data_IF_691154862953
#
_entry.id   IF_691154862953
#
_cell.length_a   1.000
_cell.length_b   1.000
_cell.length_c   1.000
_cell.angle_alpha   90.00
_cell.angle_beta   90.00
_cell.angle_gamma   90.00
#
_symmetry.space_group_name_H-M   'P 1'
#
loop_
_entity.id
_entity.type
_entity.pdbx_description
1 polymer ?
#
# COMPACT_ATOMS: atom_id res chain seq x y z
N UNK A 1 47.76 -4.53 20.96
CA UNK A 1 47.17 -5.25 19.91
C UNK A 1 45.84 -4.68 19.89
N UNK A 2 45.59 -3.96 18.46
CA UNK A 2 44.30 -3.34 17.79
C UNK A 2 43.55 -4.59 17.11
N UNK A 3 42.49 -4.36 17.69
CA UNK A 3 41.75 -4.99 16.78
C UNK A 3 40.70 -4.79 16.25
N UNK A 4 40.64 -5.33 14.67
CA UNK A 4 40.07 -4.56 13.37
C UNK A 4 38.53 -4.76 13.66
N UNK A 5 37.66 -3.69 13.01
CA UNK A 5 36.39 -3.82 12.70
C UNK A 5 36.10 -5.21 11.85
N UNK A 6 35.39 -5.74 12.27
CA UNK A 6 34.33 -7.27 11.08
C UNK A 6 33.16 -6.48 10.59
N UNK A 7 33.48 -6.51 9.37
CA UNK A 7 32.60 -5.97 8.27
C UNK A 7 31.19 -6.81 8.06
N UNK A 8 30.10 -6.16 9.23
CA UNK A 8 28.89 -6.89 8.56
C UNK A 8 28.04 -6.46 7.51
N UNK A 9 28.12 -8.10 6.53
CA UNK A 9 27.09 -7.44 5.54
C UNK A 9 25.55 -7.35 5.62
N UNK A 10 25.14 -6.47 5.24
CA UNK A 10 23.88 -6.15 5.31
C UNK A 10 22.68 -7.42 4.42
N UNK A 11 22.26 -8.34 5.20
CA UNK A 11 20.80 -9.39 4.72
C UNK A 11 19.68 -8.41 4.37
N UNK A 12 19.91 -8.38 2.91
CA UNK A 12 18.73 -7.14 2.53
C UNK A 12 17.43 -8.62 2.42
N UNK A 13 16.47 -8.54 3.02
CA UNK A 13 15.41 -9.31 2.87
C UNK A 13 14.99 -8.71 1.45
N UNK A 14 14.45 -9.70 0.60
CA UNK A 14 14.42 -9.32 -1.06
C UNK A 14 12.60 -9.59 -0.73
N UNK A 15 11.75 -8.31 -0.88
CA UNK A 15 10.48 -8.46 -0.94
C UNK A 15 9.72 -10.16 -2.08
N UNK A 16 8.82 -10.48 -1.40
CA UNK A 16 8.05 -11.15 -2.26
C UNK A 16 7.75 -10.92 -3.08
N UNK A 17 8.03 -10.27 -4.53
CA UNK A 17 7.80 -10.17 -5.71
C UNK A 17 6.51 -11.89 -5.88
N UNK A 18 5.00 -11.35 -5.31
CA UNK A 18 3.99 -12.53 -6.21
C UNK A 18 4.52 -12.54 -7.65
N UNK A 19 5.52 -13.60 -8.31
CA UNK A 19 5.54 -13.84 -9.42
C UNK A 19 4.05 -14.04 -10.31
N UNK A 20 3.84 -13.16 -10.70
CA UNK A 20 2.38 -13.55 -11.65
C UNK A 20 2.66 -14.78 -12.42
N UNK A 21 1.53 -15.58 -12.58
CA UNK A 21 1.29 -17.17 -12.66
C UNK A 21 1.33 -16.87 -13.69
N UNK A 22 2.68 -17.33 -14.48
CA UNK A 22 2.62 -17.74 -15.65
C UNK A 22 1.55 -18.41 -17.06
N UNK A 23 1.13 -19.51 -16.00
CA UNK A 23 0.09 -20.38 -16.66
C UNK A 23 -1.05 -19.76 -16.79
N UNK A 24 -1.52 -18.66 -15.86
CA UNK A 24 -2.89 -17.80 -15.60
C UNK A 24 -2.68 -16.81 -17.03
N UNK A 25 -1.94 -16.02 -16.92
CA UNK A 25 -1.36 -15.19 -18.37
C UNK A 25 -1.48 -15.43 -19.36
N UNK A 26 -0.83 -16.59 -19.97
CA UNK A 26 -0.96 -17.15 -21.39
C UNK A 26 -2.74 -17.78 -21.22
N UNK A 27 -3.44 -18.18 -20.64
CA UNK A 27 -4.95 -18.39 -20.70
C UNK A 27 -5.79 -16.93 -20.90
N UNK A 28 -5.16 -15.86 -20.08
CA UNK A 28 -5.98 -14.85 -19.98
C UNK A 28 -5.56 -13.71 -21.21
N UNK A 29 -4.54 -13.56 -22.10
CA UNK A 29 -3.84 -13.70 -23.31
C UNK A 29 -5.09 -14.51 -24.25
N UNK A 30 -5.22 -15.56 -24.34
CA UNK A 30 -6.01 -16.60 -25.35
C UNK A 30 -7.17 -15.88 -25.28
N UNK A 31 -8.02 -15.89 -23.73
CA UNK A 31 -8.97 -15.27 -23.98
C UNK A 31 -9.51 -13.84 -24.39
N UNK A 32 -8.82 -12.96 -24.15
CA UNK A 32 -8.22 -11.40 -24.85
C UNK A 32 -8.51 -11.86 -26.33
N UNK A 33 -7.41 -12.50 -26.52
CA UNK A 33 -7.24 -12.78 -28.09
C UNK A 33 -8.15 -13.02 -28.55
N UNK A 34 -9.14 -14.19 -28.32
CA UNK A 34 -10.24 -14.70 -28.96
C UNK A 34 -11.49 -13.46 -28.87
N UNK A 35 -11.96 -13.00 -27.57
CA UNK A 35 -12.43 -12.44 -27.80
C UNK A 35 -12.55 -10.80 -28.52
N UNK A 36 -11.06 -10.85 -29.00
CA UNK A 36 -10.72 -9.10 -29.42
C UNK A 36 -10.21 -9.35 -30.67
N UNK A 37 -10.19 -10.42 -31.21
CA UNK A 37 -9.33 -10.53 -32.67
C UNK A 37 -9.81 -9.95 -33.25
N UNK A 38 -10.74 -9.48 -34.06
CA UNK A 38 -11.54 -8.88 -34.77
C UNK A 38 -12.27 -7.71 -34.59
N UNK A 39 -12.03 -7.13 -33.15
CA UNK A 39 -12.72 -5.94 -32.84
C UNK A 39 -12.13 -4.58 -32.72
N UNK A 40 -12.42 -3.63 -33.50
CA UNK A 40 -11.54 -2.12 -33.33
C UNK A 40 -11.33 -1.92 -31.67
N UNK A 41 -10.87 -2.26 -31.31
CA UNK A 41 -10.36 -1.89 -29.70
C UNK A 41 -10.69 0.02 -29.28
N UNK A 42 -10.65 0.84 -30.58
CA UNK A 42 -10.90 2.52 -30.92
C UNK A 42 -12.31 2.36 -30.45
N UNK A 43 -12.88 1.51 -30.97
CA UNK A 43 -14.55 1.73 -31.49
C UNK A 43 -15.26 0.97 -30.04
N UNK A 44 -14.64 0.33 -28.94
CA UNK A 44 -15.36 -0.67 -27.80
C UNK A 44 -16.08 0.48 -27.28
N UNK A 45 -17.25 0.18 -27.11
CA UNK A 45 -18.41 0.77 -26.16
C UNK A 45 -17.71 0.56 -24.42
N UNK A 46 -18.22 1.38 -23.82
CA UNK A 46 -18.12 0.73 -21.77
C UNK A 46 -18.74 -0.55 -21.62
N UNK A 47 -19.86 -0.85 -22.20
CA UNK A 47 -20.30 -1.84 -21.39
C UNK A 47 -19.04 -3.73 -22.50
N UNK A 48 -18.65 -3.17 -23.64
CA UNK A 48 -17.81 -4.18 -24.42
C UNK A 48 -16.71 -4.06 -22.95
N UNK A 49 -16.44 -2.95 -23.03
CA UNK A 49 -14.88 -2.96 -22.13
C UNK A 49 -15.37 -3.85 -20.50
N UNK A 50 -16.85 -3.68 -20.20
CA UNK A 50 -16.87 -4.54 -18.66
C UNK A 50 -16.92 -5.72 -18.80
N UNK A 51 -17.75 -6.49 -19.90
CA UNK A 51 -17.60 -7.46 -20.41
C UNK A 51 -16.06 -8.37 -20.34
N UNK A 52 -15.23 -7.54 -20.74
CA UNK A 52 -13.85 -8.05 -21.21
C UNK A 52 -13.00 -7.74 -19.84
N UNK A 53 -13.06 -6.65 -18.72
CA UNK A 53 -12.92 -6.09 -17.80
C UNK A 53 -11.72 -7.39 -17.32
N UNK A 54 -12.23 -8.47 -16.79
CA UNK A 54 -11.21 -9.73 -16.47
C UNK A 54 -10.20 -9.72 -17.44
N UNK A 55 -10.72 -9.80 -18.48
CA UNK A 55 -9.77 -10.33 -19.93
C UNK A 55 -8.44 -8.93 -20.02
N UNK A 56 -8.87 -8.15 -19.86
CA UNK A 56 -7.83 -6.72 -20.06
C UNK A 56 -6.66 -7.34 -19.47
N UNK A 57 -6.02 -7.86 -18.53
CA UNK A 57 -4.58 -8.23 -17.93
C UNK A 57 -3.93 -8.96 -19.23
N UNK A 58 -4.25 -9.95 -20.26
CA UNK A 58 -3.93 -10.17 -21.28
C UNK A 58 -3.79 -9.51 -22.41
N UNK A 59 -4.20 -8.19 -22.53
CA UNK A 59 -4.05 -7.23 -23.76
C UNK A 59 -2.67 -7.19 -23.87
N UNK A 60 -1.61 -6.41 -24.75
CA UNK A 60 -0.52 -5.35 -24.56
C UNK A 60 -1.10 -3.90 -24.35
N UNK A 61 0.33 -3.48 -24.19
CA UNK A 61 0.08 -1.71 -23.23
C UNK A 61 -0.33 -1.22 -24.54
N UNK A 62 -0.18 -1.68 -25.71
CA UNK A 62 -0.05 -0.66 -26.76
C UNK A 62 -2.29 -0.75 -26.95
N UNK A 63 -2.30 -2.25 -27.21
CA UNK A 63 -4.01 -2.62 -27.40
C UNK A 63 -4.86 -1.86 -25.98
N UNK A 64 -4.24 -1.76 -24.88
CA UNK A 64 -5.28 -0.89 -23.98
C UNK A 64 -4.76 0.77 -24.44
N UNK A 65 -4.07 1.39 -24.99
CA UNK A 65 -3.99 2.35 -25.14
C UNK A 65 -4.36 2.99 -26.40
N UNK A 66 -5.75 1.87 -27.02
CA UNK A 66 -6.32 1.98 -28.31
C UNK A 66 -7.88 2.47 -27.94
N UNK A 67 -7.59 2.05 -26.12
CA UNK A 67 -9.63 2.10 -25.78
C UNK A 67 -10.15 3.23 -25.61
N UNK A 68 -10.70 3.62 -25.98
CA UNK A 68 -12.09 4.56 -25.64
C UNK A 68 -11.34 5.14 -24.25
N UNK A 69 -11.24 6.74 -24.55
CA UNK A 69 -10.94 6.90 -22.51
C UNK A 69 -12.07 7.25 -21.80
N UNK A 70 -13.15 7.86 -22.54
CA UNK A 70 -14.34 7.66 -21.88
C UNK A 70 -15.27 5.96 -21.77
N UNK A 71 -14.66 4.65 -22.31
CA UNK A 71 -14.77 3.77 -22.44
C UNK A 71 -14.26 2.88 -20.98
N UNK A 72 -13.52 3.62 -20.69
CA UNK A 72 -12.51 2.67 -19.41
C UNK A 72 -12.92 3.57 -18.16
N UNK A 73 -13.48 4.92 -18.28
CA UNK A 73 -13.81 5.76 -17.10
C UNK A 73 -15.44 4.48 -17.12
N UNK A 74 -16.11 4.79 -17.94
CA UNK A 74 -17.48 3.82 -17.30
C UNK A 74 -17.64 2.73 -17.24
N UNK A 75 -16.40 2.01 -17.49
CA UNK A 75 -16.33 0.12 -16.86
C UNK A 75 -15.57 0.17 -15.81
N UNK A 76 -15.28 1.56 -15.16
CA UNK A 76 -14.38 1.54 -13.55
C UNK A 76 -14.21 0.29 -12.87
N UNK A 77 -15.90 0.75 -12.50
CA UNK A 77 -16.24 -0.04 -11.67
C UNK A 77 -16.01 -1.77 -11.84
N UNK A 78 -15.88 -2.34 -13.11
CA UNK A 78 -15.86 -3.91 -13.39
C UNK A 78 -13.75 -4.04 -13.48
N UNK A 79 -13.09 -2.91 -13.78
CA UNK A 79 -12.09 -2.48 -13.92
C UNK A 79 -11.49 -2.62 -12.42
N UNK A 80 -12.00 -2.24 -11.57
CA UNK A 80 -11.61 -1.96 -10.16
C UNK A 80 -10.73 -3.30 -9.64
N UNK A 81 -12.13 -4.48 -9.61
CA UNK A 81 -11.28 -6.00 -9.32
C UNK A 81 -10.50 -6.41 -9.86
N UNK A 82 -10.24 -5.90 -10.82
CA UNK A 82 -8.90 -6.74 -11.52
C UNK A 82 -7.40 -6.60 -11.60
N UNK A 83 -7.22 -7.80 -10.83
CA UNK A 83 -5.69 -8.10 -9.96
C UNK A 83 -4.49 -8.84 -11.14
N UNK A 84 -5.40 -8.85 -12.54
CA UNK A 84 -4.62 -9.32 -13.21
C UNK A 84 -3.69 -8.19 -13.98
N UNK A 85 -3.93 -7.34 -14.09
CA UNK A 85 -2.91 -5.73 -14.57
C UNK A 85 -1.68 -5.87 -14.45
N UNK A 86 -1.10 -5.48 -15.25
CA UNK A 86 0.97 -5.46 -14.73
C UNK A 86 0.54 -3.90 -14.54
N UNK A 87 1.59 -3.42 -13.69
CA UNK A 87 1.95 -1.96 -13.29
C UNK A 87 1.47 -1.14 -14.90
N UNK A 88 2.11 -1.51 -15.77
CA UNK A 88 1.96 -0.78 -16.78
C UNK A 88 0.80 -0.49 -17.64
N UNK A 89 -0.12 -1.54 -17.29
CA UNK A 89 -1.36 -1.57 -18.09
C UNK A 89 -2.53 -0.50 -16.98
N UNK A 90 -2.21 -0.76 -15.57
CA UNK A 90 -3.13 -0.08 -14.65
C UNK A 90 -2.75 1.50 -14.63
N UNK A 91 -1.54 1.30 -14.92
CA UNK A 91 -1.20 3.21 -15.15
C UNK A 91 -1.49 4.04 -16.49
N UNK A 92 -1.81 3.08 -17.39
CA UNK A 92 -2.61 3.54 -18.64
C UNK A 92 -3.89 3.33 -18.57
N UNK A 93 -4.54 2.29 -18.30
CA UNK A 93 -5.59 2.89 -17.44
C UNK A 93 -6.01 3.86 -16.83
N UNK A 94 -5.41 4.58 -15.74
CA UNK A 94 -5.58 5.32 -14.75
C UNK A 94 -5.70 6.88 -15.93
N UNK A 95 -4.59 6.78 -16.03
CA UNK A 95 -4.07 7.66 -17.15
C UNK A 95 -5.70 8.16 -18.28
N UNK A 96 -6.04 7.25 -18.57
CA UNK A 96 -7.63 6.91 -19.70
C UNK A 96 -8.29 7.84 -19.02
N UNK A 97 -8.57 7.16 -17.98
CA UNK A 97 -9.99 7.69 -17.15
C UNK A 97 -9.88 8.94 -16.51
N UNK A 98 -8.04 9.42 -16.08
CA UNK A 98 -8.03 10.79 -15.73
C UNK A 98 -8.55 11.84 -17.29
N UNK A 99 -8.19 11.19 -17.93
CA UNK A 99 -8.08 12.12 -19.36
C UNK A 99 -10.03 12.08 -19.78
N UNK A 100 -10.87 10.90 -19.51
CA UNK A 100 -12.02 11.32 -19.48
C UNK A 100 -12.60 11.90 -18.14
N UNK A 101 -12.23 12.41 -16.98
CA UNK A 101 -12.52 13.16 -16.37
C UNK A 101 -13.08 12.33 -14.62
N UNK A 102 -11.91 11.38 -14.73
CA UNK A 102 -11.76 10.99 -12.94
C UNK A 102 -11.40 11.66 -11.98
N UNK A 103 -12.18 12.45 -10.77
CA UNK A 103 -11.81 12.57 -10.18
C UNK A 103 -11.58 11.79 -8.61
N UNK A 104 -10.08 12.17 -7.85
CA UNK A 104 -10.47 11.65 -6.85
C UNK A 104 -10.21 12.76 -5.45
N UNK A 105 -11.95 12.79 -4.88
CA UNK A 105 -11.75 13.99 -3.86
C UNK A 105 -12.57 13.40 -2.85
N UNK A 106 -12.81 12.52 -3.15
CA UNK A 106 -13.88 11.96 -1.60
C UNK A 106 -13.30 10.41 -1.52
N UNK A 107 -13.29 9.21 -0.39
CA UNK A 107 -13.47 8.34 -0.34
C UNK A 107 -14.36 7.40 -1.05
N UNK A 108 -15.41 7.48 -1.01
CA UNK A 108 -15.75 6.61 -2.71
C UNK A 108 -15.55 6.71 -3.74
N UNK A 109 -14.64 8.13 -4.18
CA UNK A 109 -13.67 7.36 -5.56
C UNK A 109 -12.76 6.87 -5.36
N UNK A 110 -11.70 6.84 -3.77
CA UNK A 110 -10.62 5.76 -4.07
C UNK A 110 -11.07 4.72 -4.25
N UNK A 111 -12.47 4.51 -2.65
CA UNK A 111 -12.87 3.14 -3.40
C UNK A 111 -13.11 2.57 -4.87
N UNK A 112 -13.42 3.29 -5.64
CA UNK A 112 -13.89 2.83 -6.97
C UNK A 112 -12.73 2.87 -8.09
N UNK A 113 -11.70 3.19 -7.21
CA UNK A 113 -10.41 3.01 -8.45
C UNK A 113 -9.86 1.44 -8.49
N UNK A 114 -10.22 0.97 -7.00
CA UNK A 114 -9.90 -0.66 -6.69
C UNK A 114 -8.62 -0.84 -6.35
N UNK A 115 -8.04 -1.31 -7.48
CA UNK A 115 -6.65 -1.76 -8.18
C UNK A 115 -5.70 -0.82 -8.71
N UNK A 116 -6.22 0.37 -9.38
CA UNK A 116 -6.05 1.11 -9.96
C UNK A 116 -5.62 2.30 -8.94
N UNK A 117 -5.81 2.26 -7.69
CA UNK A 117 -5.36 3.22 -6.56
C UNK A 117 -3.63 3.64 -6.02
N UNK A 118 -3.15 2.38 -6.74
CA UNK A 118 -2.00 2.41 -6.94
C UNK A 118 -0.67 2.99 -8.16
N UNK A 119 -1.91 3.43 -8.41
CA UNK A 119 -0.89 4.33 -9.95
C UNK A 119 -1.45 5.72 -9.59
N UNK A 120 -1.98 6.21 -8.29
CA UNK A 120 -2.49 7.51 -8.33
C UNK A 120 -1.32 8.46 -7.86
N UNK A 121 -0.64 9.50 -8.15
CA UNK A 121 0.62 10.13 -8.15
C UNK A 121 0.57 10.59 -6.98
N UNK A 122 1.71 10.81 -5.71
CA UNK A 122 2.15 10.96 -4.31
C UNK A 122 1.75 12.56 -4.81
N UNK A 123 1.30 13.84 -5.17
CA UNK A 123 1.38 14.65 -5.20
C UNK A 123 -0.44 15.02 -5.24
N UNK A 124 -1.06 13.86 -5.74
CA UNK A 124 -2.43 13.74 -5.55
C UNK A 124 -3.15 13.54 -4.57
N UNK A 125 -2.61 12.32 -4.06
CA UNK A 125 -2.52 11.99 -2.41
C UNK A 125 -2.79 12.79 -1.56
N UNK A 126 -1.77 13.77 -1.63
CA UNK A 126 -2.00 14.99 -0.88
C UNK A 126 -3.04 15.75 -0.47
N UNK A 127 -3.32 15.94 -1.74
CA UNK A 127 -4.83 16.65 -2.30
C UNK A 127 -5.98 16.16 -1.44
N UNK A 128 -5.95 14.87 -0.91
CA UNK A 128 -7.00 13.98 -0.44
C UNK A 128 -7.30 14.70 0.92
N UNK A 129 -8.70 14.80 1.55
CA UNK A 129 -8.91 15.27 2.74
C UNK A 129 -8.41 14.22 3.94
N UNK A 130 -7.76 14.65 5.13
CA UNK A 130 -7.21 14.01 5.72
C UNK A 130 -8.29 12.96 6.42
N UNK A 131 -9.98 13.24 6.29
CA UNK A 131 -10.79 12.15 6.73
C UNK A 131 -11.45 11.41 5.83
N UNK A 132 -11.02 11.78 4.60
CA UNK A 132 -11.44 10.63 3.34
C UNK A 132 -10.38 9.54 3.50
N UNK A 133 -9.08 10.07 3.39
CA UNK A 133 -7.66 9.02 3.53
C UNK A 133 -8.39 8.10 4.52
N UNK A 134 -8.42 8.45 5.74
CA UNK A 134 -8.98 7.88 7.25
C UNK A 134 -9.98 6.45 6.77
N UNK A 135 -11.28 7.21 6.03
CA UNK A 135 -11.99 6.30 5.70
C UNK A 135 -11.85 5.38 5.05
N UNK A 136 -10.35 5.77 4.31
CA UNK A 136 -10.21 4.61 2.50
C UNK A 136 -9.03 3.61 3.28
N UNK A 137 -8.70 4.23 4.22
CA UNK A 137 -7.68 3.15 4.61
C UNK A 137 -7.89 1.54 4.69
N UNK A 138 -8.88 1.15 4.86
CA UNK A 138 -8.94 -0.02 4.44
C UNK A 138 -8.94 -0.36 2.93
N UNK A 139 -8.58 -0.02 2.34
CA UNK A 139 -8.81 -0.15 0.64
C UNK A 139 -7.30 0.00 0.42
N UNK A 140 -6.18 1.01 1.03
CA UNK A 140 -5.31 1.55 0.98
C UNK A 140 -4.42 0.22 1.58
N UNK A 141 -4.46 -0.16 3.05
CA UNK A 141 -3.48 -1.45 3.15
C UNK A 141 -4.14 -3.14 2.94
N UNK A 142 -5.29 -2.84 2.19
CA UNK A 142 -5.35 -4.05 1.02
C UNK A 142 -4.20 -4.09 -0.30
N UNK A 143 -4.68 -2.98 -0.72
CA UNK A 143 -3.34 -2.87 -2.01
C UNK A 143 -1.70 -1.97 -1.87
N UNK A 144 -1.30 -2.22 -0.21
CA UNK A 144 -0.58 -1.12 0.18
C UNK A 144 1.03 -1.63 -0.50
N UNK A 145 1.00 -3.35 -1.08
CA UNK A 145 2.63 -3.50 -1.64
C UNK A 145 2.45 -3.27 -3.20
N UNK A 146 1.17 -2.45 -3.84
CA UNK A 146 1.24 -1.62 -5.00
C UNK A 146 1.79 -0.40 -5.16
N UNK A 147 2.13 0.35 -3.95
CA UNK A 147 2.16 1.51 -3.46
C UNK A 147 3.75 1.69 -3.29
N UNK A 148 4.43 2.78 -4.39
CA UNK A 148 5.57 2.93 -4.58
C UNK A 148 6.10 3.90 -3.13
N UNK A 149 7.11 3.53 -2.60
CA UNK A 149 7.66 4.54 -1.38
C UNK A 149 7.37 6.11 -1.40
N UNK A 150 7.04 7.01 -2.40
CA UNK A 150 7.05 7.89 -2.34
C UNK A 150 5.10 8.34 -2.29
N UNK A 151 4.23 7.31 -2.85
CA UNK A 151 2.81 7.21 -2.17
C UNK A 151 2.39 6.96 -1.09
N UNK A 152 3.33 6.15 -0.32
CA UNK A 152 2.88 5.85 0.83
C UNK A 152 3.19 6.58 1.97
N UNK A 153 4.70 7.74 1.62
CA UNK A 153 5.17 8.65 2.21
C UNK A 153 3.99 9.94 2.24
N UNK A 154 3.60 10.05 1.07
CA UNK A 154 2.43 11.20 0.55
C UNK A 154 0.99 10.86 1.57
N UNK A 155 0.77 9.94 1.48
CA UNK A 155 -0.47 9.16 2.42
C UNK A 155 -0.34 9.35 4.22
N UNK A 156 0.88 8.68 4.65
CA UNK A 156 1.46 8.63 5.89
C UNK A 156 1.52 10.47 6.39
N UNK A 157 1.99 11.36 5.37
CA UNK A 157 1.99 12.53 5.66
C UNK A 157 0.85 13.64 5.82
N UNK A 158 -0.17 12.80 5.06
CA UNK A 158 -1.37 13.81 4.97
C UNK A 158 -1.75 13.30 6.51
N UNK A 159 -1.89 11.99 6.66
CA UNK A 159 -2.54 11.27 7.62
C UNK A 159 -1.69 11.94 9.05
N UNK A 160 -0.48 12.58 8.85
CA UNK A 160 -0.12 13.11 10.32
C UNK A 160 -0.30 14.72 10.69
N UNK A 161 -1.19 15.05 9.32
CA UNK A 161 -1.75 16.57 10.09
C UNK A 161 -2.55 16.16 10.89
N UNK A 162 -3.58 14.90 10.94
CA UNK A 162 -4.41 14.27 12.11
C UNK A 162 -3.46 14.62 13.71
N UNK A 163 -4.39 14.23 14.65
CA UNK A 163 -3.75 13.88 15.83
C UNK A 163 -3.28 12.25 15.54
N UNK A 164 -1.92 12.36 16.56
CA UNK A 164 -1.29 10.84 16.02
C UNK A 164 -1.75 9.44 16.54
N UNK A 165 -2.46 9.67 17.44
CA UNK A 165 -3.09 8.88 18.46
C UNK A 165 -4.22 8.07 17.73
N UNK A 166 -5.08 9.39 17.02
CA UNK A 166 -6.08 8.97 15.95
C UNK A 166 -5.33 8.29 14.80
N UNK A 167 -4.43 8.73 14.35
CA UNK A 167 -4.07 7.71 13.14
C UNK A 167 -3.16 6.71 13.39
N UNK A 168 -3.37 6.22 14.94
CA UNK A 168 -2.47 5.06 15.25
C UNK A 168 -3.59 4.12 15.18
N UNK A 169 -5.01 4.47 15.64
CA UNK A 169 -5.53 4.19 15.95
C UNK A 169 -6.37 2.99 14.86
N UNK A 170 -5.64 3.62 13.62
CA UNK A 170 -5.84 3.07 12.21
C UNK A 170 -4.85 1.60 12.03
N UNK A 171 -5.61 0.53 11.42
CA UNK A 171 -4.63 0.02 10.65
C UNK A 171 -3.60 0.25 9.42
N UNK A 172 -2.79 0.91 10.12
CA UNK A 172 -1.13 1.28 9.25
C UNK A 172 -1.00 0.42 8.05
N UNK A 173 -1.12 -0.78 8.10
CA UNK A 173 -0.49 -1.85 7.64
C UNK A 173 1.30 -1.43 7.25
N UNK A 174 1.46 -1.85 6.24
CA UNK A 174 3.09 -1.63 5.17
C UNK A 174 2.91 -0.01 5.66
N UNK A 175 2.05 0.79 5.75
CA UNK A 175 2.04 2.01 5.70
C UNK A 175 2.70 2.92 7.03
N UNK A 176 2.69 1.60 8.23
CA UNK A 176 3.28 2.19 9.34
C UNK A 176 4.89 2.64 9.28
N UNK A 177 6.00 2.22 8.69
CA UNK A 177 7.03 1.85 8.35
C UNK A 177 7.22 3.35 8.07
N UNK A 178 6.77 3.83 7.21
CA UNK A 178 6.77 5.63 7.01
C UNK A 178 6.85 6.44 8.09
N UNK A 179 6.22 6.07 8.69
CA UNK A 179 6.07 7.05 9.89
C UNK A 179 7.35 7.98 10.81
N UNK A 180 7.87 8.98 10.19
CA UNK A 180 9.25 9.49 10.97
C UNK A 180 9.21 9.38 12.37
N UNK A 181 10.77 8.77 12.80
CA UNK A 181 11.33 8.62 14.16
C UNK A 181 11.05 10.13 14.88
N UNK A 182 11.26 10.87 14.02
CA UNK A 182 10.99 13.04 14.88
C UNK A 182 9.32 12.31 15.69
N UNK A 183 8.40 12.53 14.39
CA UNK A 183 6.93 12.09 14.15
C UNK A 183 6.82 11.44 15.73
N UNK A 184 7.02 10.10 16.01
CA UNK A 184 6.99 9.31 17.22
C UNK A 184 7.37 9.68 18.48
N UNK A 185 8.71 10.17 18.56
CA UNK A 185 9.40 10.72 19.33
C UNK A 185 8.88 12.10 19.94
N UNK A 186 8.07 12.76 19.32
CA UNK A 186 6.85 13.73 20.04
C UNK A 186 5.62 13.41 20.82
N UNK A 187 6.00 11.80 21.00
CA UNK A 187 4.61 11.25 21.88
C UNK A 187 5.34 11.08 22.80
N UNK A 188 4.53 11.18 24.30
CA UNK A 188 4.54 11.21 25.90
C UNK A 188 4.79 9.84 25.93
N UNK A 189 3.45 9.18 25.55
CA UNK A 189 3.18 7.68 25.97
C UNK A 189 2.42 7.00 24.35
N UNK A 190 2.12 5.49 24.20
CA UNK A 190 1.68 5.06 23.26
C UNK A 190 1.11 3.93 23.84
N UNK A 191 -0.55 3.81 23.23
CA UNK A 191 -0.89 2.29 23.65
C UNK A 191 -0.96 0.65 22.70
N UNK A 192 0.27 -0.01 23.54
CA UNK A 192 0.36 -0.93 22.77
C UNK A 192 -0.46 -2.39 21.39
N UNK A 193 -1.82 -1.82 22.32
CA UNK A 193 -2.60 -2.45 21.43
C UNK A 193 -2.90 -2.14 19.78
N UNK A 194 -2.89 -0.74 19.77
CA UNK A 194 -2.46 0.40 18.91
C UNK A 194 -1.45 -0.03 17.84
N UNK A 195 -0.42 0.05 17.94
CA UNK A 195 0.91 -0.57 17.43
C UNK A 195 1.67 -1.96 17.47
N UNK A 196 1.31 -3.14 18.12
CA UNK A 196 2.19 -4.31 18.29
C UNK A 196 1.56 -5.51 16.96
N UNK A 197 0.92 -4.90 15.90
CA UNK A 197 0.09 -5.57 15.13
C UNK A 197 0.72 -4.69 13.64
N UNK A 198 1.36 -3.90 14.18
CA UNK A 198 1.98 -3.14 12.49
C UNK A 198 3.17 -3.64 12.17
N UNK A 199 3.88 -3.05 11.17
CA UNK A 199 5.31 -3.16 10.43
C UNK A 199 6.16 -2.00 10.70
N UNK A 200 6.52 -2.22 11.92
CA UNK A 200 7.65 -1.19 12.14
C UNK A 200 8.82 -1.56 11.62
N UNK A 201 9.97 -0.76 11.53
CA UNK A 201 10.88 -0.46 11.07
C UNK A 201 11.85 -0.82 12.86
N UNK A 202 13.25 -1.17 12.88
CA UNK A 202 13.75 -1.52 14.61
C UNK A 202 14.09 -0.61 14.64
N UNK A 203 13.86 0.98 14.34
CA UNK A 203 14.19 2.15 15.37
C UNK A 203 12.85 2.64 15.80
N UNK A 204 11.65 2.24 15.17
CA UNK A 204 10.54 3.04 15.14
C UNK A 204 10.37 1.97 16.71
N UNK A 205 9.77 0.64 16.31
CA UNK A 205 9.88 -0.29 17.31
C UNK A 205 10.62 0.08 18.72
N UNK A 206 12.01 0.08 18.51
CA UNK A 206 13.07 0.28 20.03
C UNK A 206 11.98 1.75 20.42
N UNK A 207 11.53 2.59 19.48
CA UNK A 207 11.10 3.93 20.43
C UNK A 207 9.89 3.74 21.22
N UNK A 208 9.21 2.72 20.32
CA UNK A 208 7.42 2.11 20.89
C UNK A 208 7.59 1.67 22.51
N UNK A 209 8.66 0.88 22.20
CA UNK A 209 9.06 -0.09 23.37
C UNK A 209 10.06 0.69 24.69
N UNK A 210 10.22 1.93 24.28
CA UNK A 210 11.28 3.11 25.38
C UNK A 210 9.76 3.86 25.66
N UNK A 211 8.68 4.75 24.88
CA UNK A 211 7.90 5.06 25.38
C UNK A 211 6.70 4.29 26.23
N UNK A 212 6.22 2.92 25.36
CA UNK A 212 5.91 2.02 26.64
C UNK A 212 6.26 1.71 28.15
N UNK A 213 7.73 1.35 28.17
CA UNK A 213 8.28 1.50 29.31
C UNK A 213 8.49 2.04 30.15
N UNK A 214 8.78 3.74 29.83
CA UNK A 214 8.86 4.75 30.81
C UNK A 214 7.53 5.28 31.13
N UNK A 215 6.17 5.26 30.05
CA UNK A 215 5.08 5.27 31.00
C UNK A 215 4.68 4.00 32.10
N UNK A 216 5.37 2.75 31.95
CA UNK A 216 4.57 1.43 32.62
C UNK A 216 5.71 1.65 33.84
N UNK A 217 4.99 0.76 35.08
CA UNK A 217 6.15 0.27 36.77
C UNK A 217 6.45 -0.64 35.86
N UNK A 218 6.68 -0.89 34.87
CA UNK A 218 7.85 -2.60 34.79
C UNK A 218 8.32 -2.25 34.13
N UNK A 219 9.47 -2.62 35.09
CA UNK A 219 11.11 -2.49 34.83
C UNK A 219 11.56 -4.13 34.61
N UNK A 220 11.10 -4.97 34.43
CA UNK A 220 11.57 -6.52 34.17
C UNK A 220 10.97 -7.08 33.28
N UNK A 221 11.48 -7.33 32.76
CA UNK A 221 11.20 -8.03 30.67
C UNK A 221 10.43 -9.65 31.31
N UNK A 222 8.94 -9.58 31.19
CA UNK A 222 8.08 -10.77 31.27
C UNK A 222 8.15 -11.64 30.01
N UNK A 223 7.79 -12.75 30.17
CA UNK A 223 6.79 -13.53 28.99
C UNK A 223 6.31 -12.96 28.35
N UNK A 224 4.95 -12.82 29.33
CA UNK A 224 3.71 -11.56 29.06
C UNK A 224 3.93 -10.19 28.35
N UNK A 225 4.99 -9.79 28.79
CA UNK A 225 5.46 -8.45 28.19
C UNK A 225 6.09 -8.66 26.77
N UNK A 226 6.64 -9.43 27.06
CA UNK A 226 7.07 -9.69 24.84
C UNK A 226 6.62 -10.50 23.88
N UNK A 227 5.13 -11.23 24.62
CA UNK A 227 3.78 -11.47 23.69
C UNK A 227 3.10 -10.21 23.60
N UNK A 228 2.90 -9.26 24.38
CA UNK A 228 2.23 -7.90 24.58
C UNK A 228 2.82 -6.96 23.51
N UNK A 229 4.17 -7.22 23.46
CA UNK A 229 4.98 -6.25 22.23
C UNK A 229 4.20 -6.37 20.76
N UNK A 230 4.05 -7.94 20.67
CA UNK A 230 3.95 -7.86 18.90
C UNK A 230 5.03 -8.08 18.12
N UNK A 231 4.94 -7.16 17.14
CA UNK A 231 5.77 -6.52 15.52
C UNK A 231 6.74 -6.24 16.67
N UNK A 232 6.61 -5.18 17.80
CA UNK A 232 7.45 -4.44 18.30
C UNK A 232 9.10 -4.86 19.28
N UNK A 233 8.78 -5.80 19.27
CA UNK A 233 9.54 -7.03 20.07
C UNK A 233 10.96 -6.86 19.11
N UNK A 234 10.83 -6.56 17.83
CA UNK A 234 11.69 -6.03 17.04
C UNK A 234 12.77 -4.81 17.57
N UNK A 235 12.39 -4.03 18.28
CA UNK A 235 12.85 -2.62 19.06
C UNK A 235 13.56 -3.01 20.14
N UNK A 236 13.37 -4.39 21.06
CA UNK A 236 14.43 -4.51 22.21
C UNK A 236 15.68 -4.59 21.52
N UNK A 237 16.83 -4.46 22.27
CA UNK A 237 17.38 -4.29 22.64
C UNK A 237 18.38 -5.44 24.06
N UNK A 238 19.17 -6.09 23.38
CA UNK A 238 19.67 -7.57 24.21
C UNK A 238 19.99 -7.10 25.51
N UNK A 239 20.80 -5.72 26.09
CA UNK A 239 20.59 -5.38 27.58
C UNK A 239 19.00 -5.40 27.92
N UNK A 240 18.02 -5.69 27.16
CA UNK A 240 16.60 -5.41 27.82
C UNK A 240 16.38 -7.08 28.58
N UNK A 241 17.23 -8.13 27.81
CA UNK A 241 16.19 -9.50 27.88
C UNK A 241 17.91 -10.20 28.91
N UNK A 242 18.73 -9.69 29.30
CA UNK A 242 19.73 -10.41 30.23
C UNK A 242 20.17 -9.81 31.43
N UNK A 243 19.53 -8.97 31.92
CA UNK A 243 18.87 -8.68 33.78
C UNK A 243 18.07 -10.16 34.24
#
# INVERSE_FOLDING_TARGET
MKKAPGNRKKVVKKAKVTRVDLGQFSMMRELAGTLLEDKDLSSMSADEVKEVAGALGGLTTQDIDKLPDTAVLEAMSSIKDNTNLSPKQKRIMFKKAKKAGLTIQNSADIADLGELISEVPASELKMISTSDLKSSMKEFTKRAAGFSRSQKKAIVSKLQEMNLDDMLNENLGDFASEISLSKLKSMQSVNLSQVRNQPWERGQAAKIVEMYRNGSEYTALTAELVSELGSTVIGLKCSDVMD
#
